data_IF_062078834104
#
_entry.id   IF_062078834104
#
_cell.length_a   1.000
_cell.length_b   1.000
_cell.length_c   1.000
_cell.angle_alpha   90.00
_cell.angle_beta   90.00
_cell.angle_gamma   90.00
#
_symmetry.space_group_name_H-M   'P 1'
#
loop_
_entity.id
_entity.type
_entity.pdbx_description
1 polymer ?
#
# COMPACT_ATOMS: atom_id res chain seq x y z
N UNK A 1 -60.08 13.44 38.73
CA UNK A 1 -60.90 13.22 40.35
C UNK A 1 -61.79 11.82 40.32
N UNK A 2 -61.30 11.73 41.58
CA UNK A 2 -60.30 11.19 42.84
C UNK A 2 -60.13 10.22 42.71
N UNK A 3 -59.57 9.35 43.23
CA UNK A 3 -58.69 8.87 44.81
C UNK A 3 -59.76 8.84 45.92
N UNK A 4 -59.04 7.69 46.56
CA UNK A 4 -59.12 7.33 47.78
C UNK A 4 -57.95 6.31 48.00
N UNK A 5 -57.45 6.42 48.90
CA UNK A 5 -57.57 6.82 50.25
C UNK A 5 -56.21 6.35 51.70
N UNK A 6 -55.78 7.33 52.18
CA UNK A 6 -54.58 6.69 52.94
C UNK A 6 -54.83 6.31 54.37
N UNK A 7 -53.55 5.50 54.83
CA UNK A 7 -53.47 5.63 55.98
C UNK A 7 -52.47 4.67 56.30
N UNK A 8 -50.59 4.50 56.89
CA UNK A 8 -50.00 4.48 58.12
C UNK A 8 -50.24 3.85 58.66
N UNK A 9 -49.10 2.92 59.60
CA UNK A 9 -48.02 3.44 59.96
C UNK A 9 -47.34 2.92 60.19
N UNK A 10 -45.94 2.70 60.41
CA UNK A 10 -44.51 3.38 61.43
C UNK A 10 -43.56 2.36 60.52
N UNK A 11 -42.63 3.42 60.60
CA UNK A 11 -41.83 4.78 61.97
C UNK A 11 -40.58 4.90 61.73
N UNK A 12 -39.95 6.39 61.74
CA UNK A 12 -38.80 6.90 62.44
C UNK A 12 -37.82 5.94 62.23
N UNK A 13 -36.41 6.94 61.72
CA UNK A 13 -36.24 8.30 61.58
C UNK A 13 -34.37 8.41 60.79
N UNK A 14 -33.96 9.04 60.73
CA UNK A 14 -33.49 10.57 61.04
C UNK A 14 -33.05 11.14 60.35
N UNK A 15 -33.33 12.50 59.55
CA UNK A 15 -32.36 13.56 58.99
C UNK A 15 -30.73 13.45 59.19
N UNK A 16 -29.59 13.28 59.06
CA UNK A 16 -28.68 14.39 58.85
C UNK A 16 -27.68 13.84 57.73
N UNK A 17 -27.61 15.47 57.36
CA UNK A 17 -25.76 15.81 56.53
C UNK A 17 -25.95 14.96 54.87
N UNK A 18 -26.16 15.81 53.89
CA UNK A 18 -25.34 17.15 53.57
C UNK A 18 -23.81 16.35 52.95
N UNK A 19 -23.98 16.21 51.56
CA UNK A 19 -23.11 16.17 50.73
C UNK A 19 -21.69 15.29 50.51
N UNK A 20 -22.25 14.34 49.49
CA UNK A 20 -20.85 13.47 48.93
C UNK A 20 -20.96 13.48 47.90
N UNK A 21 -20.01 14.62 46.94
CA UNK A 21 -20.17 14.78 46.06
C UNK A 21 -19.97 13.65 44.80
N UNK A 22 -20.51 13.81 43.79
CA UNK A 22 -20.33 12.47 42.75
C UNK A 22 -19.08 12.82 41.98
N UNK A 23 -17.75 12.43 42.88
CA UNK A 23 -16.56 12.01 42.29
C UNK A 23 -16.30 10.50 41.62
N UNK A 24 -17.30 10.81 40.30
CA UNK A 24 -16.87 9.60 39.44
C UNK A 24 -17.04 10.37 37.69
N UNK A 25 -17.16 11.12 37.66
CA UNK A 25 -17.63 12.12 36.41
C UNK A 25 -16.33 13.31 35.74
N UNK A 26 -15.72 13.82 36.93
CA UNK A 26 -15.03 15.06 36.57
C UNK A 26 -13.98 14.26 35.88
N UNK A 27 -13.34 13.12 35.92
CA UNK A 27 -11.78 12.73 35.41
C UNK A 27 -12.04 12.06 34.29
N UNK A 28 -13.41 11.92 33.30
CA UNK A 28 -13.83 11.65 32.35
C UNK A 28 -14.11 13.03 31.49
N UNK A 29 -14.86 14.06 32.26
CA UNK A 29 -15.17 15.12 31.29
C UNK A 29 -13.78 16.24 31.32
N UNK A 30 -13.37 15.96 31.96
CA UNK A 30 -11.08 16.72 31.97
C UNK A 30 -10.63 15.62 30.82
N UNK A 31 -10.66 14.33 30.35
CA UNK A 31 -10.61 14.13 29.03
C UNK A 31 -11.31 14.37 28.12
N UNK A 32 -12.68 14.15 28.03
CA UNK A 32 -13.11 14.61 26.96
C UNK A 32 -13.10 15.83 26.51
N UNK A 33 -12.77 17.19 27.44
CA UNK A 33 -12.85 18.50 27.43
C UNK A 33 -11.32 19.01 26.43
N UNK A 34 -10.26 18.01 26.53
CA UNK A 34 -9.12 18.07 25.98
C UNK A 34 -9.32 17.21 24.89
N UNK A 35 -10.05 16.45 24.30
CA UNK A 35 -10.17 15.80 22.91
C UNK A 35 -10.65 17.05 22.28
N UNK A 36 -11.78 17.86 22.90
CA UNK A 36 -13.03 18.61 22.17
C UNK A 36 -12.12 19.94 21.75
N UNK A 37 -11.01 20.18 22.85
CA UNK A 37 -10.36 21.60 22.44
C UNK A 37 -9.07 21.22 21.52
N UNK A 38 -8.38 19.70 21.74
CA UNK A 38 -7.60 19.41 20.05
C UNK A 38 -8.46 19.71 18.78
N UNK A 39 -9.99 19.33 18.79
CA UNK A 39 -10.56 19.82 17.59
C UNK A 39 -10.69 20.87 17.10
N UNK A 40 -11.35 21.88 18.14
CA UNK A 40 -10.78 23.02 18.52
C UNK A 40 -10.18 23.76 17.49
N UNK A 41 -8.59 23.38 18.08
CA UNK A 41 -7.41 23.93 17.46
C UNK A 41 -7.21 23.37 16.72
N UNK A 42 -7.69 22.16 15.93
CA UNK A 42 -7.59 21.90 14.28
C UNK A 42 -8.07 22.39 13.51
N UNK A 43 -9.74 22.93 13.77
CA UNK A 43 -10.74 23.83 13.23
C UNK A 43 -10.36 25.05 12.75
N UNK A 44 -10.11 26.27 14.05
CA UNK A 44 -9.23 27.23 14.25
C UNK A 44 -7.99 26.98 13.34
N UNK A 45 -7.17 26.39 13.30
CA UNK A 45 -5.86 26.50 12.24
C UNK A 45 -6.28 26.11 10.94
N UNK A 46 -7.51 25.10 10.32
CA UNK A 46 -7.70 25.12 9.22
C UNK A 46 -8.63 26.04 8.80
N UNK A 47 -9.54 27.11 9.31
CA UNK A 47 -9.88 28.39 9.02
C UNK A 47 -9.25 29.48 8.80
N UNK A 48 -7.67 29.12 9.92
CA UNK A 48 -6.36 30.36 9.33
C UNK A 48 -5.74 30.22 7.77
N UNK A 49 -5.79 28.75 7.84
CA UNK A 49 -4.92 28.15 6.21
C UNK A 49 -6.13 28.52 5.01
N UNK A 50 -7.65 28.22 5.18
CA UNK A 50 -8.35 28.84 4.02
C UNK A 50 -8.85 29.77 4.38
N UNK A 51 -8.15 31.09 5.17
CA UNK A 51 -8.38 32.72 5.08
C UNK A 51 -6.80 33.29 4.91
N UNK A 52 -5.94 32.47 4.06
CA UNK A 52 -4.91 32.24 3.71
C UNK A 52 -3.80 32.83 4.52
N UNK A 53 -3.42 32.90 6.12
CA UNK A 53 -2.85 33.05 6.70
C UNK A 53 -1.66 32.20 6.54
N UNK A 54 -0.53 32.59 7.34
CA UNK A 54 0.80 31.80 7.29
C UNK A 54 0.90 30.75 8.48
N UNK A 55 0.68 29.40 8.58
CA UNK A 55 0.81 28.61 9.59
C UNK A 55 1.96 27.70 9.71
N UNK A 56 2.78 28.05 11.03
CA UNK A 56 3.89 27.39 11.43
C UNK A 56 3.95 25.52 11.09
N UNK A 57 4.58 25.03 10.31
CA UNK A 57 4.72 23.87 9.92
C UNK A 57 4.54 22.79 11.08
N UNK A 58 3.79 21.81 11.20
CA UNK A 58 3.27 20.67 12.21
C UNK A 58 4.58 20.11 12.94
N UNK A 59 4.09 20.61 14.11
CA UNK A 59 4.70 19.41 15.48
C UNK A 59 4.51 18.07 15.14
N UNK A 60 5.48 17.12 15.36
CA UNK A 60 5.18 15.79 14.91
C UNK A 60 3.36 15.15 16.02
N UNK A 61 3.03 14.21 15.57
CA UNK A 61 1.85 14.08 15.84
C UNK A 61 2.83 12.59 17.23
N UNK A 62 2.13 12.46 18.28
CA UNK A 62 2.57 11.58 19.19
C UNK A 62 2.39 10.30 18.49
N UNK A 63 3.32 9.27 18.30
CA UNK A 63 3.42 8.10 17.95
C UNK A 63 2.32 7.26 18.45
N UNK A 64 1.82 8.10 18.89
CA UNK A 64 0.46 6.95 19.91
C UNK A 64 -0.56 6.40 18.55
N UNK A 65 -0.43 5.26 17.99
CA UNK A 65 -1.19 4.45 17.17
C UNK A 65 -2.28 4.17 18.30
N UNK A 66 -3.71 3.91 17.61
CA UNK A 66 -4.75 4.61 18.40
C UNK A 66 -5.01 2.76 18.66
N UNK A 67 -4.94 2.73 19.91
CA UNK A 67 -5.12 1.42 20.95
C UNK A 67 -6.20 0.24 20.37
N UNK A 68 -7.78 1.20 19.65
CA UNK A 68 -9.11 0.52 19.38
C UNK A 68 -8.39 -0.33 18.10
N UNK A 69 -7.49 -0.20 17.15
CA UNK A 69 -6.71 -0.35 15.74
C UNK A 69 -5.49 -1.17 16.33
N UNK A 70 -4.85 -1.45 17.46
CA UNK A 70 -3.78 -2.03 17.45
C UNK A 70 -3.69 -2.72 18.72
N UNK A 71 -3.13 -4.11 18.51
CA UNK A 71 -3.01 -4.52 19.82
C UNK A 71 -1.96 -4.63 20.34
N UNK A 72 -2.19 -3.88 21.74
CA UNK A 72 -1.17 -3.38 22.86
C UNK A 72 0.64 -4.88 23.15
N UNK A 73 -0.09 -5.89 22.77
CA UNK A 73 0.22 -7.07 23.36
C UNK A 73 0.99 -7.36 21.94
N UNK A 74 0.89 -6.91 20.67
CA UNK A 74 2.07 -7.02 19.11
C UNK A 74 2.88 -6.45 19.32
N UNK A 75 4.05 -7.02 19.67
CA UNK A 75 5.86 -6.83 19.95
C UNK A 75 6.32 -6.75 18.34
N UNK A 76 5.96 -5.54 17.46
CA UNK A 76 6.44 -5.80 16.05
C UNK A 76 8.18 -5.59 16.29
N UNK A 77 8.69 -5.15 17.07
CA UNK A 77 10.36 -4.64 17.12
C UNK A 77 10.59 -6.32 17.33
N UNK A 78 10.13 -6.97 18.67
CA UNK A 78 10.83 -8.06 18.39
C UNK A 78 10.68 -9.07 17.62
N UNK A 79 9.10 -9.02 16.94
CA UNK A 79 9.07 -10.16 15.55
C UNK A 79 9.91 -9.33 14.78
N UNK A 80 10.39 -8.18 14.63
CA UNK A 80 11.17 -7.61 13.13
C UNK A 80 12.75 -8.54 13.61
N UNK A 81 12.87 -8.38 14.81
CA UNK A 81 14.41 -8.93 15.29
C UNK A 81 14.36 -10.38 14.94
N UNK A 82 12.89 -10.56 15.15
CA UNK A 82 13.29 -12.77 14.83
C UNK A 82 13.28 -12.93 13.11
N UNK A 83 12.91 -12.01 12.26
CA UNK A 83 12.84 -11.63 11.18
C UNK A 83 14.27 -11.65 10.43
N UNK A 84 14.94 -10.54 11.26
CA UNK A 84 16.31 -10.34 11.04
C UNK A 84 16.70 -11.64 11.43
N UNK A 85 17.05 -12.12 12.56
CA UNK A 85 17.58 -13.49 12.88
C UNK A 85 17.76 -14.33 11.51
N UNK A 86 16.29 -14.55 11.01
CA UNK A 86 16.02 -15.26 10.22
C UNK A 86 16.51 -15.13 9.02
N UNK A 87 16.99 -13.47 8.26
CA UNK A 87 17.88 -13.14 7.01
C UNK A 87 19.31 -13.47 7.66
N UNK A 88 19.97 -13.34 8.86
CA UNK A 88 21.23 -13.56 9.28
C UNK A 88 21.92 -14.97 8.85
N UNK A 89 20.56 -15.78 9.51
CA UNK A 89 21.10 -17.38 9.11
C UNK A 89 21.20 -18.27 8.17
N UNK A 90 20.04 -17.54 7.11
CA UNK A 90 20.17 -17.89 6.08
C UNK A 90 21.06 -17.20 5.17
N UNK A 91 21.96 -16.56 5.38
CA UNK A 91 23.15 -15.78 4.28
C UNK A 91 24.25 -16.73 3.13
N UNK A 92 24.19 -17.87 3.64
CA UNK A 92 24.97 -18.31 2.97
C UNK A 92 23.73 -19.61 1.87
N UNK A 93 22.99 -19.58 2.27
CA UNK A 93 21.63 -20.07 1.33
C UNK A 93 22.09 -19.70 0.24
N UNK A 94 21.55 -20.43 -1.23
CA UNK A 94 21.39 -20.13 -2.51
C UNK A 94 19.91 -19.61 -2.09
N UNK A 95 19.68 -18.33 -3.21
CA UNK A 95 19.45 -16.86 -3.08
C UNK A 95 18.27 -17.20 -3.03
N UNK A 96 17.77 -18.19 -4.12
CA UNK A 96 16.08 -18.42 -3.89
C UNK A 96 15.48 -19.09 -2.82
N UNK A 97 16.03 -19.81 -2.80
CA UNK A 97 15.61 -20.58 -1.03
C UNK A 97 15.63 -19.64 0.22
N UNK A 98 16.89 -18.95 -0.17
CA UNK A 98 16.71 -17.79 1.23
C UNK A 98 15.72 -17.17 1.23
N UNK A 99 15.11 -16.45 -0.12
CA UNK A 99 14.29 -15.59 -0.68
C UNK A 99 12.50 -16.22 -0.48
N UNK A 100 12.51 -17.69 -0.68
CA UNK A 100 10.99 -18.69 -0.03
C UNK A 100 11.49 -18.73 1.52
N UNK A 101 12.62 -18.88 2.21
CA UNK A 101 12.29 -18.93 3.68
C UNK A 101 12.16 -17.51 4.72
N UNK A 102 12.43 -16.82 3.74
CA UNK A 102 11.91 -14.97 4.00
C UNK A 102 10.69 -14.57 4.03
N UNK A 103 9.90 -15.31 2.60
CA UNK A 103 9.10 -15.02 2.60
C UNK A 103 7.55 -15.52 3.27
N UNK A 104 8.33 -16.98 3.80
CA UNK A 104 7.42 -18.08 4.35
C UNK A 104 7.51 -17.30 5.84
N UNK A 105 8.84 -16.92 6.60
CA UNK A 105 8.74 -16.68 7.69
C UNK A 105 8.31 -15.32 8.17
N UNK A 106 8.15 -14.61 7.05
CA UNK A 106 7.27 -13.23 7.42
C UNK A 106 5.98 -13.06 7.99
N UNK A 107 5.30 -14.07 7.06
CA UNK A 107 4.04 -14.56 7.44
C UNK A 107 3.42 -16.03 8.57
N UNK A 108 4.71 -16.60 9.26
CA UNK A 108 5.01 -17.40 10.29
C UNK A 108 5.07 -16.39 11.37
N UNK A 109 5.86 -15.57 11.92
CA UNK A 109 6.59 -14.64 11.93
C UNK A 109 5.01 -13.55 13.18
N UNK A 110 4.52 -13.01 11.41
CA UNK A 110 3.38 -12.43 11.49
C UNK A 110 4.28 -10.46 11.98
N UNK A 111 5.54 -10.35 10.77
CA UNK A 111 6.00 -9.31 11.73
C UNK A 111 5.07 -7.73 12.11
N UNK A 112 4.39 -7.46 10.86
CA UNK A 112 3.61 -6.66 11.32
C UNK A 112 2.19 -6.52 11.25
N UNK A 113 1.40 -6.30 12.18
CA UNK A 113 -0.33 -6.48 12.14
C UNK A 113 -0.87 -5.89 11.03
N UNK A 114 -0.67 -4.85 10.55
CA UNK A 114 -1.51 -4.17 9.15
C UNK A 114 -0.62 -4.18 8.01
N UNK A 115 0.49 -4.29 7.86
CA UNK A 115 1.48 -5.04 7.04
C UNK A 115 2.28 -5.30 6.51
N UNK A 116 1.28 -6.69 6.40
CA UNK A 116 1.61 -8.29 5.79
C UNK A 116 2.38 -7.97 4.34
N UNK A 117 2.18 -7.28 3.63
CA UNK A 117 2.21 -6.83 2.16
C UNK A 117 3.89 -6.54 1.83
N UNK A 118 4.20 -5.54 2.94
CA UNK A 118 5.89 -5.35 3.32
C UNK A 118 6.78 -6.38 2.87
N UNK A 119 6.67 -7.65 3.21
CA UNK A 119 7.66 -8.74 3.67
C UNK A 119 7.73 -9.23 2.51
N UNK A 120 7.04 -8.91 1.34
CA UNK A 120 7.33 -9.29 -0.17
C UNK A 120 8.00 -8.42 -0.92
N UNK A 121 8.27 -7.60 -0.48
CA UNK A 121 8.87 -6.41 -1.05
C UNK A 121 10.13 -6.27 -0.47
N UNK A 122 10.18 -6.63 1.07
CA UNK A 122 11.53 -6.42 1.39
C UNK A 122 12.13 -7.69 1.00
N UNK A 123 11.52 -9.31 0.54
CA UNK A 123 12.44 -10.11 -0.36
C UNK A 123 12.48 -10.14 -1.71
N UNK A 124 11.82 -8.91 -2.63
CA UNK A 124 12.08 -8.98 -3.58
C UNK A 124 13.16 -8.05 -3.91
N UNK A 125 13.30 -6.61 -3.04
CA UNK A 125 14.73 -5.81 -3.01
C UNK A 125 16.07 -6.65 -2.58
N UNK A 126 15.81 -8.04 -1.12
CA UNK A 126 17.04 -8.88 -1.22
C UNK A 126 17.26 -9.33 -2.50
N UNK A 127 16.27 -9.87 -3.19
CA UNK A 127 16.78 -10.71 -4.73
C UNK A 127 17.26 -10.07 -5.51
N UNK A 128 16.95 -8.63 -5.55
CA UNK A 128 17.52 -7.38 -6.48
C UNK A 128 18.96 -7.20 -6.16
N UNK A 129 19.29 -7.32 -4.22
CA UNK A 129 20.31 -7.10 -3.99
C UNK A 129 21.63 -8.07 -4.29
N UNK A 130 21.14 -9.01 -3.81
CA UNK A 130 21.49 -10.43 -3.97
C UNK A 130 22.52 -10.77 -6.17
N UNK A 131 21.80 -10.14 -6.15
CA UNK A 131 21.71 -9.87 -8.24
C UNK A 131 20.48 -10.96 -9.01
N UNK A 132 20.11 -11.60 -8.23
CA UNK A 132 19.08 -12.71 -8.75
C UNK A 132 18.08 -11.81 -9.91
N UNK A 133 17.72 -10.68 -9.26
CA UNK A 133 17.09 -9.71 -10.08
C UNK A 133 17.59 -7.87 -10.28
N UNK A 134 18.74 -7.82 -10.51
CA UNK A 134 20.00 -6.93 -10.58
C UNK A 134 18.30 -5.85 -11.21
N UNK A 135 18.40 -6.23 -12.08
CA UNK A 135 17.58 -5.23 -13.19
C UNK A 135 16.24 -4.51 -12.65
N UNK A 136 15.15 -5.29 -12.33
CA UNK A 136 14.13 -5.08 -11.53
C UNK A 136 14.18 -5.57 -9.79
N UNK A 137 12.19 -4.81 -9.63
CA UNK A 137 12.05 -5.48 -7.99
C UNK A 137 11.19 -6.98 -8.98
N UNK A 138 11.78 -7.76 -8.23
CA UNK A 138 10.47 -8.91 -7.94
C UNK A 138 9.34 -8.82 -7.90
N UNK A 139 8.13 -9.06 -8.66
CA UNK A 139 6.63 -9.06 -8.47
C UNK A 139 6.52 -10.39 -7.96
N UNK A 140 7.09 -10.80 -6.95
CA UNK A 140 6.44 -11.96 -5.86
C UNK A 140 5.18 -12.27 -5.73
N UNK A 141 4.24 -11.38 -5.58
CA UNK A 141 2.54 -11.87 -5.37
C UNK A 141 1.91 -12.15 -6.64
N UNK A 142 2.35 -11.87 -7.95
CA UNK A 142 2.34 -12.43 -9.02
C UNK A 142 1.99 -13.60 -9.17
N UNK A 143 3.06 -14.47 -8.47
CA UNK A 143 3.45 -15.53 -8.80
C UNK A 143 2.41 -16.15 -7.34
N UNK A 144 2.15 -15.67 -6.23
CA UNK A 144 1.47 -16.13 -5.05
C UNK A 144 0.07 -16.15 -4.64
N UNK A 145 -0.49 -15.61 -5.86
CA UNK A 145 -1.89 -15.46 -6.36
C UNK A 145 -2.06 -16.48 -6.92
N UNK A 146 -1.57 -17.05 -7.38
CA UNK A 146 -1.67 -18.35 -8.28
C UNK A 146 -1.16 -19.72 -7.34
N UNK A 147 -0.89 -19.20 -6.13
CA UNK A 147 -0.84 -20.79 -5.15
C UNK A 147 -2.25 -20.79 -4.53
N UNK A 148 -2.92 -21.80 -4.41
CA UNK A 148 -3.74 -22.26 -3.16
C UNK A 148 -3.37 -21.70 -1.96
N UNK A 149 -4.64 -20.96 -0.77
CA UNK A 149 -4.58 -20.57 0.24
C UNK A 149 -4.09 -21.96 1.47
N UNK A 150 -4.99 -23.12 0.89
CA UNK A 150 -4.54 -23.81 1.60
C UNK A 150 -2.73 -24.60 1.68
N UNK A 151 -2.12 -24.07 0.91
CA UNK A 151 -1.10 -24.62 0.60
C UNK A 151 0.55 -23.63 0.83
N UNK A 152 -0.27 -22.53 0.72
CA UNK A 152 0.11 -21.04 1.69
C UNK A 152 0.32 -20.94 3.15
N UNK A 153 -0.95 -21.23 3.67
CA UNK A 153 -1.24 -21.63 5.16
C UNK A 153 -1.33 -22.85 5.87
N UNK A 154 -0.91 -23.75 4.96
CA UNK A 154 -0.49 -24.84 5.78
C UNK A 154 0.22 -24.97 6.59
N UNK A 155 -0.33 -26.01 7.64
CA UNK A 155 0.09 -26.20 9.01
C UNK A 155 1.72 -26.75 9.02
N UNK A 156 2.17 -27.86 8.01
CA UNK A 156 3.29 -28.01 8.12
C UNK A 156 3.85 -26.91 7.12
N UNK A 157 5.44 -26.55 7.99
CA UNK A 157 6.17 -25.64 7.64
C UNK A 157 6.75 -25.98 6.39
N UNK A 158 7.45 -27.17 5.84
CA UNK A 158 7.75 -27.64 4.27
C UNK A 158 6.97 -27.55 3.19
N UNK A 159 5.70 -27.74 3.21
CA UNK A 159 4.36 -27.56 2.43
C UNK A 159 4.49 -25.99 2.24
N UNK A 160 4.57 -25.24 3.38
CA UNK A 160 4.77 -23.49 3.10
C UNK A 160 5.33 -22.70 2.50
N UNK A 161 6.96 -23.82 2.61
CA UNK A 161 8.44 -23.34 2.13
C UNK A 161 7.82 -23.98 0.32
N UNK A 162 7.61 -25.35 0.22
CA UNK A 162 7.26 -25.35 -1.29
C UNK A 162 6.29 -24.43 -1.37
N UNK A 163 5.28 -24.21 -1.48
CA UNK A 163 4.36 -22.95 -1.65
C UNK A 163 5.00 -21.49 -2.05
N UNK A 164 6.16 -21.35 -1.14
CA UNK A 164 6.99 -20.10 -1.14
C UNK A 164 7.61 -20.29 -2.82
N UNK A 165 8.62 -21.01 -2.98
CA UNK A 165 9.08 -21.98 -4.19
C UNK A 165 8.63 -21.25 -5.09
N UNK A 166 7.12 -22.18 -5.16
CA UNK A 166 6.79 -22.19 -6.25
C UNK A 166 6.01 -20.57 -6.64
N UNK A 167 5.53 -20.08 -6.23
CA UNK A 167 5.48 -18.76 -5.77
C UNK A 167 6.52 -17.85 -6.43
N UNK A 168 7.70 -17.97 -6.47
CA UNK A 168 9.06 -17.21 -6.90
C UNK A 168 9.29 -17.95 -7.98
N UNK A 169 9.20 -18.95 -8.39
CA UNK A 169 8.90 -19.90 -10.11
C UNK A 169 7.66 -19.25 -10.62
N UNK A 170 7.04 -19.15 -10.28
CA UNK A 170 5.30 -18.73 -10.97
C UNK A 170 5.88 -17.15 -11.08
N UNK A 171 6.23 -16.41 -10.02
CA UNK A 171 6.60 -15.06 -10.62
C UNK A 171 7.42 -14.99 -12.11
N UNK A 172 8.69 -15.79 -11.61
CA UNK A 172 9.58 -15.30 -13.00
C UNK A 172 8.69 -15.99 -14.25
N UNK A 173 7.89 -17.22 -14.38
CA UNK A 173 7.62 -17.87 -15.28
C UNK A 173 6.76 -16.49 -15.74
N UNK A 174 5.81 -15.63 -15.15
CA UNK A 174 5.07 -14.44 -15.58
C UNK A 174 5.77 -13.64 -16.38
N UNK A 175 7.06 -13.05 -15.53
CA UNK A 175 8.16 -12.15 -15.95
C UNK A 175 8.30 -12.35 -17.31
N UNK A 176 9.08 -13.66 -17.52
CA UNK A 176 9.85 -14.08 -18.91
C UNK A 176 8.38 -13.80 -20.18
N UNK A 177 6.98 -14.25 -20.11
CA UNK A 177 5.89 -13.79 -20.77
C UNK A 177 6.07 -13.25 -21.07
N UNK A 178 5.79 -12.22 -20.44
CA UNK A 178 5.36 -10.74 -20.25
C UNK A 178 7.08 -9.85 -20.95
N UNK A 179 8.28 -10.26 -20.62
CA UNK A 179 9.26 -9.51 -21.66
C UNK A 179 9.31 -10.18 -23.07
N UNK A 180 8.91 -11.58 -23.11
CA UNK A 180 8.88 -11.76 -24.52
C UNK A 180 7.40 -11.16 -25.25
N UNK A 181 6.21 -10.92 -24.54
CA UNK A 181 5.42 -9.59 -25.18
C UNK A 181 5.64 -8.53 -25.58
N UNK A 182 6.42 -7.72 -24.56
CA UNK A 182 7.10 -6.42 -24.48
C UNK A 182 8.06 -6.73 -25.81
N UNK A 183 9.09 -7.48 -25.87
CA UNK A 183 10.26 -7.49 -26.81
C UNK A 183 9.53 -7.76 -28.13
N UNK A 184 8.32 -8.52 -28.53
CA UNK A 184 7.87 -8.81 -29.31
C UNK A 184 7.04 -7.37 -30.20
N UNK A 185 6.36 -6.81 -29.58
CA UNK A 185 5.65 -5.67 -29.23
C UNK A 185 6.65 -4.27 -30.29
N UNK A 186 8.19 -4.23 -29.19
CA UNK A 186 9.00 -3.53 -29.81
C UNK A 186 9.22 -4.24 -30.81
N UNK A 187 9.37 -4.89 -31.68
CA UNK A 187 9.85 -5.37 -32.76
C UNK A 187 9.14 -5.18 -33.84
N UNK A 188 7.70 -5.08 -33.65
CA UNK A 188 6.69 -4.73 -34.46
C UNK A 188 6.27 -2.96 -34.63
N UNK A 189 6.64 -2.64 -33.39
CA UNK A 189 6.84 -0.66 -33.71
C UNK A 189 7.91 -0.52 -34.49
N UNK A 190 8.94 -1.05 -33.89
CA UNK A 190 10.48 -0.75 -35.06
C UNK A 190 10.25 -0.49 -36.50
N UNK A 191 9.53 -1.73 -36.88
CA UNK A 191 9.28 -1.53 -38.38
C UNK A 191 8.52 -0.62 -39.15
N UNK A 192 7.75 -0.07 -37.88
CA UNK A 192 7.01 1.37 -38.48
C UNK A 192 8.29 2.29 -38.44
N UNK A 193 8.94 2.58 -37.84
CA UNK A 193 10.12 3.10 -38.65
C UNK A 193 11.20 3.28 -39.34
N UNK A 194 11.39 1.95 -39.84
CA UNK A 194 11.90 1.61 -41.30
C UNK A 194 12.04 2.83 -42.37
N UNK A 195 10.59 3.47 -42.52
CA UNK A 195 10.50 4.58 -43.93
C UNK A 195 10.23 6.34 -43.16
N UNK A 196 11.14 5.84 -42.02
CA UNK A 196 10.78 7.37 -41.65
C UNK A 196 11.64 8.29 -41.16
N UNK A 197 11.82 9.34 -41.86
CA UNK A 197 12.90 10.57 -41.37
C UNK A 197 13.58 10.51 -40.14
N UNK A 198 14.77 10.84 -40.23
CA UNK A 198 15.80 11.05 -38.84
C UNK A 198 15.05 12.16 -38.14
N UNK A 199 14.52 13.17 -38.27
CA UNK A 199 14.03 13.89 -37.21
C UNK A 199 12.60 13.52 -36.89
N UNK A 200 12.07 12.38 -37.26
CA UNK A 200 10.67 11.55 -36.62
C UNK A 200 11.15 11.48 -35.19
N UNK A 201 9.87 12.03 -34.36
CA UNK A 201 9.89 11.65 -32.49
C UNK A 201 9.12 10.15 -32.46
N UNK A 202 8.78 9.41 -33.51
CA UNK A 202 8.24 8.18 -33.40
C UNK A 202 9.24 7.39 -32.53
N UNK A 203 10.47 7.01 -32.92
CA UNK A 203 11.46 6.37 -31.95
C UNK A 203 11.55 6.71 -30.53
N UNK A 204 11.35 8.16 -30.34
CA UNK A 204 11.68 8.54 -28.87
C UNK A 204 9.83 8.06 -28.10
N UNK A 205 8.55 7.70 -28.64
CA UNK A 205 7.51 7.35 -28.42
C UNK A 205 7.47 6.13 -28.33
N UNK A 206 7.99 5.43 -29.23
CA UNK A 206 8.14 4.06 -28.88
C UNK A 206 8.91 3.56 -27.61
N UNK A 207 9.91 4.44 -27.41
CA UNK A 207 10.95 4.08 -26.04
C UNK A 207 9.91 4.26 -24.87
N UNK A 208 9.31 5.77 -24.89
CA UNK A 208 8.27 5.93 -23.63
C UNK A 208 7.18 4.73 -23.49
N UNK A 209 6.57 4.10 -24.60
CA UNK A 209 5.79 3.58 -24.69
C UNK A 209 5.90 1.88 -23.98
N UNK A 210 7.19 1.87 -23.75
CA UNK A 210 7.75 0.35 -23.69
C UNK A 210 8.34 0.92 -21.64
N UNK A 211 8.87 2.02 -21.62
CA UNK A 211 9.05 2.59 -20.68
C UNK A 211 7.49 2.70 -19.28
N UNK A 212 6.47 2.76 -19.96
CA UNK A 212 5.34 3.43 -19.34
C UNK A 212 4.19 2.59 -20.10
N UNK A 213 3.68 1.39 -18.64
CA UNK A 213 2.71 1.27 -18.86
C UNK A 213 1.25 1.63 -19.53
N UNK A 214 0.92 2.91 -19.34
CA UNK A 214 0.47 3.32 -19.79
C UNK A 214 0.59 5.13 -20.35
N UNK A 215 0.57 5.54 -21.36
CA UNK A 215 1.05 6.87 -21.58
C UNK A 215 -0.54 7.76 -22.46
N UNK A 216 -0.69 9.39 -21.79
CA UNK A 216 -1.46 9.81 -22.48
C UNK A 216 -0.98 11.20 -22.99
N UNK A 217 -2.53 11.51 -24.01
CA UNK A 217 -1.72 13.17 -24.69
C UNK A 217 -0.76 13.52 -24.38
N UNK A 218 -1.47 13.82 -22.94
CA UNK A 218 0.08 15.30 -22.25
C UNK A 218 1.52 14.84 -22.33
N UNK A 219 1.68 13.40 -21.47
CA UNK A 219 2.68 13.45 -21.58
C UNK A 219 3.43 13.02 -22.82
N UNK A 220 2.90 12.63 -23.36
CA UNK A 220 4.00 12.85 -25.26
C UNK A 220 4.00 13.97 -25.40
N UNK A 221 3.38 14.92 -25.18
CA UNK A 221 3.61 16.33 -25.55
C UNK A 221 4.66 17.08 -24.35
N UNK A 222 4.41 16.92 -23.23
CA UNK A 222 5.24 17.11 -22.19
C UNK A 222 7.16 16.65 -22.12
N UNK A 223 6.89 15.42 -22.66
CA UNK A 223 8.40 14.19 -23.17
C UNK A 223 9.26 14.62 -24.71
N UNK A 224 8.35 14.64 -25.19
CA UNK A 224 8.70 14.38 -26.83
C UNK A 224 8.66 16.24 -27.01
N UNK A 225 8.06 17.10 -26.31
CA UNK A 225 7.90 18.48 -27.23
C UNK A 225 7.49 18.37 -28.14
N UNK A 226 6.14 17.89 -28.61
CA UNK A 226 5.44 18.03 -29.81
C UNK A 226 4.17 18.78 -29.43
N UNK A 227 3.12 19.26 -30.13
CA UNK A 227 1.74 19.52 -30.10
C UNK A 227 0.80 18.60 -30.05
N UNK A 228 -0.23 18.54 -28.77
CA UNK A 228 -1.47 18.07 -29.11
C UNK A 228 -1.92 17.05 -29.79
N UNK A 229 -2.08 17.75 -31.34
CA UNK A 229 -2.05 16.95 -32.67
C UNK A 229 -0.88 16.32 -33.17
N UNK A 230 0.37 16.58 -32.65
CA UNK A 230 1.28 16.16 -33.20
C UNK A 230 1.49 14.86 -32.67
N UNK A 231 1.22 14.81 -31.23
CA UNK A 231 1.07 13.61 -30.26
C UNK A 231 -0.22 12.60 -30.92
N UNK A 232 -0.99 13.17 -31.23
CA UNK A 232 -1.89 12.11 -31.56
C UNK A 232 -1.07 11.44 -32.91
N UNK A 233 -1.20 11.97 -34.17
CA UNK A 233 -0.49 11.87 -34.93
C UNK A 233 0.63 10.51 -34.91
N UNK A 234 1.14 10.51 -34.12
CA UNK A 234 2.48 9.46 -33.71
C UNK A 234 2.03 8.56 -32.76
N UNK A 235 0.85 8.98 -32.30
CA UNK A 235 0.40 7.53 -32.00
C UNK A 235 -0.64 6.46 -32.79
N UNK A 236 -1.67 7.35 -33.41
CA UNK A 236 -2.40 6.86 -34.82
C UNK A 236 -1.10 5.70 -35.87
N UNK A 237 0.09 6.12 -35.36
CA UNK A 237 1.21 5.77 -36.40
C UNK A 237 1.53 4.22 -36.07
N UNK A 238 1.45 4.27 -34.54
CA UNK A 238 1.82 2.60 -34.03
C UNK A 238 0.43 2.02 -33.57
N UNK A 239 0.60 0.32 -33.43
CA UNK A 239 -1.00 0.23 -33.51
C UNK A 239 -1.08 -0.57 -31.77
N UNK A 240 -1.03 0.91 -31.33
CA UNK A 240 -1.37 1.36 -29.35
C UNK A 240 -2.76 0.75 -29.39
N UNK A 241 -3.17 0.63 -28.26
CA UNK A 241 -4.42 0.23 -27.95
C UNK A 241 -5.06 1.46 -27.16
N UNK A 242 -6.21 2.17 -26.92
CA UNK A 242 -6.68 2.96 -26.22
C UNK A 242 -7.64 2.28 -25.01
N UNK A 243 -6.75 2.25 -23.85
CA UNK A 243 -7.42 1.92 -22.29
C UNK A 243 -8.44 2.66 -21.56
N UNK A 244 -8.33 3.87 -21.55
CA UNK A 244 -10.08 4.73 -21.02
C UNK A 244 -11.00 4.61 -21.75
N UNK A 245 -11.09 4.46 -23.01
CA UNK A 245 -12.82 4.77 -23.66
C UNK A 245 -13.19 5.90 -23.58
N UNK A 246 -12.49 7.00 -23.09
CA UNK A 246 -13.13 8.02 -22.88
C UNK A 246 -12.73 9.41 -23.56
N UNK A 247 -13.90 9.82 -24.10
CA UNK A 247 -13.00 10.87 -25.61
C UNK A 247 -11.80 11.59 -25.39
N UNK A 248 -12.45 12.26 -24.31
CA UNK A 248 -11.45 13.67 -24.17
C UNK A 248 -9.77 13.54 -23.61
N UNK A 249 -9.81 12.50 -22.87
CA UNK A 249 -9.10 12.00 -21.71
C UNK A 249 -8.25 10.60 -22.18
N UNK A 250 -7.43 10.36 -23.75
CA UNK A 250 -7.53 9.49 -24.33
C UNK A 250 -5.80 8.87 -23.64
N UNK A 251 -5.71 7.59 -23.00
CA UNK A 251 -4.53 6.67 -23.13
C UNK A 251 -4.38 5.58 -23.50
N UNK A 252 -3.05 5.26 -23.95
CA UNK A 252 -2.52 4.22 -24.97
C UNK A 252 -1.42 3.14 -24.19
N UNK A 253 -1.63 1.88 -24.22
CA UNK A 253 -0.86 1.01 -23.87
C UNK A 253 -0.24 -0.60 -24.62
N UNK A 254 0.62 -1.33 -24.76
CA UNK A 254 0.92 -2.30 -25.17
C UNK A 254 -0.19 -3.34 -24.92
N UNK A 255 -0.69 -3.97 -26.02
CA UNK A 255 -1.78 -5.36 -26.10
C UNK A 255 -0.43 -6.68 -26.19
#
# INVERSE_FOLDING_TARGET
MPAAGQKSREGEGTETRAGEADVRDDAEDDLLAEEFAEIDAVLARSSKILSGADVPARTPRSDERPDLIYDLDWNEEERLAEWQDVIARTRDLPVVLRGAILFEAWSDIEVLQHAAWLGPLLVAALLRQEGLAAQHLAGLHIGAKNIPRERRRARNRSDRLLASLDAIHDAAVAGLKEHDRLVLAKSQMERRLRERRASSKLPDLVELVLARPLVSTGMIQETLKVSKQGALNLVSELSLREMTGRGRFRAWGIV
#
